data_IF_945717498434
#
_entry.id   IF_945717498434
#
_cell.length_a   1.000
_cell.length_b   1.000
_cell.length_c   1.000
_cell.angle_alpha   90.00
_cell.angle_beta   90.00
_cell.angle_gamma   90.00
#
_symmetry.space_group_name_H-M   'P 1'
#
loop_
_entity.id
_entity.type
_entity.pdbx_description
1 polymer ?
#
# COMPACT_ATOMS: atom_id res chain seq x y z
N UNK A 1 -23.81 12.44 -6.48
CA UNK A 1 -22.52 13.47 -5.98
C UNK A 1 -21.65 13.38 -6.82
N UNK A 2 -20.94 14.59 -7.24
CA UNK A 2 -20.46 14.83 -8.56
C UNK A 2 -19.19 13.57 -8.94
N UNK A 3 -18.79 13.14 -10.42
CA UNK A 3 -17.40 12.93 -10.83
C UNK A 3 -16.43 13.40 -9.71
N UNK A 4 -16.36 14.55 -9.94
CA UNK A 4 -15.17 15.08 -8.99
C UNK A 4 -14.75 14.38 -7.08
N UNK A 5 -15.94 13.82 -6.62
CA UNK A 5 -15.78 13.14 -5.47
C UNK A 5 -14.81 12.15 -5.10
N UNK A 6 -15.30 11.17 -6.61
CA UNK A 6 -14.23 9.80 -6.78
C UNK A 6 -13.17 10.42 -7.47
N UNK A 7 -12.80 11.15 -7.77
CA UNK A 7 -11.10 11.37 -7.94
C UNK A 7 -10.60 11.70 -6.93
N UNK A 8 -11.35 12.69 -6.14
CA UNK A 8 -10.77 13.11 -4.80
C UNK A 8 -10.68 12.25 -3.64
N UNK A 9 -11.44 11.08 -3.66
CA UNK A 9 -11.53 9.80 -2.67
C UNK A 9 -10.34 8.83 -2.95
N UNK A 10 -9.60 8.77 -4.82
CA UNK A 10 -8.81 7.97 -4.89
C UNK A 10 -7.45 8.91 -4.91
N UNK A 11 -7.59 10.13 -4.60
CA UNK A 11 -5.91 11.08 -4.67
C UNK A 11 -5.96 11.15 -3.58
N UNK A 12 -6.53 11.61 -2.37
CA UNK A 12 -6.35 11.16 -0.74
C UNK A 12 -5.76 9.71 -0.48
N UNK A 13 -6.83 8.71 -0.90
CA UNK A 13 -6.11 7.74 -0.63
C UNK A 13 -4.63 7.10 -1.47
N UNK A 14 -4.50 7.20 -2.34
CA UNK A 14 -3.21 7.23 -2.93
C UNK A 14 -2.12 8.20 -2.17
N UNK A 15 -2.38 8.88 -1.99
CA UNK A 15 -1.64 9.34 -0.89
C UNK A 15 -1.20 9.11 0.37
N UNK A 16 -2.43 8.68 0.89
CA UNK A 16 -1.91 7.64 2.20
C UNK A 16 -1.35 6.15 2.06
N UNK A 17 -1.77 5.55 0.56
CA UNK A 17 -0.87 4.44 0.46
C UNK A 17 0.31 4.28 0.12
N UNK A 18 0.34 5.53 -0.42
CA UNK A 18 2.19 5.83 -0.80
C UNK A 18 2.75 6.45 0.14
N UNK A 19 2.25 6.54 1.33
CA UNK A 19 3.08 6.84 2.28
C UNK A 19 3.35 5.53 3.18
N UNK A 20 2.34 5.03 3.26
CA UNK A 20 2.38 4.00 4.12
C UNK A 20 3.48 2.76 4.28
N UNK A 21 4.37 2.43 3.25
CA UNK A 21 5.21 1.79 3.58
C UNK A 21 6.67 2.14 4.25
N UNK A 22 6.72 3.86 3.91
CA UNK A 22 7.45 4.17 4.43
C UNK A 22 7.12 4.66 5.83
N UNK A 23 6.08 4.92 6.31
CA UNK A 23 5.59 5.66 7.85
C UNK A 23 5.75 3.92 8.57
N UNK A 24 5.00 2.80 7.72
CA UNK A 24 5.11 1.52 8.92
C UNK A 24 6.69 0.92 9.03
N UNK A 25 6.83 0.19 10.04
CA UNK A 25 8.52 0.03 10.05
C UNK A 25 8.09 -1.67 9.82
N UNK A 26 6.82 -2.10 9.74
CA UNK A 26 6.34 -3.50 9.69
C UNK A 26 6.59 -4.08 8.21
N UNK A 27 6.25 -5.11 7.87
CA UNK A 27 6.33 -5.53 6.56
C UNK A 27 4.87 -5.73 6.54
N UNK A 28 4.21 -5.04 5.18
CA UNK A 28 3.63 -5.26 5.13
C UNK A 28 2.55 -6.27 4.12
N UNK A 29 3.39 -6.83 3.46
CA UNK A 29 3.33 -7.95 2.55
C UNK A 29 4.48 -9.21 3.10
N UNK A 30 3.76 -10.18 3.52
CA UNK A 30 5.20 -11.56 3.52
C UNK A 30 5.99 -11.27 2.07
N UNK A 31 6.94 -11.38 2.17
CA UNK A 31 8.21 -11.44 0.74
C UNK A 31 8.73 -13.10 1.25
N UNK A 32 9.03 -12.94 -0.57
CA UNK A 32 9.60 -14.38 -0.79
C UNK A 32 10.91 -14.73 -0.31
N UNK A 33 12.02 -13.48 -0.52
CA UNK A 33 13.20 -13.43 0.24
C UNK A 33 13.13 -13.16 1.78
N UNK A 34 14.32 -14.43 2.52
CA UNK A 34 14.43 -13.86 3.82
C UNK A 34 15.04 -12.79 4.02
N UNK A 35 14.36 -11.63 5.24
CA UNK A 35 14.92 -10.24 5.38
C UNK A 35 15.79 -10.95 6.66
N UNK A 36 16.99 -10.10 6.62
CA UNK A 36 18.24 -9.49 7.71
C UNK A 36 17.53 -9.88 8.95
N UNK A 37 17.97 -11.06 9.81
CA UNK A 37 17.15 -10.78 11.04
C UNK A 37 16.19 -11.72 11.41
N UNK A 38 15.57 -12.32 9.96
CA UNK A 38 14.80 -13.48 10.36
C UNK A 38 15.17 -14.93 11.31
N UNK A 39 14.52 -16.05 12.16
CA UNK A 39 14.80 -16.86 12.21
C UNK A 39 14.82 -18.05 11.28
N UNK A 40 15.65 -19.10 11.49
CA UNK A 40 15.88 -20.15 10.16
C UNK A 40 14.51 -21.21 10.11
N UNK A 41 13.17 -20.22 9.80
CA UNK A 41 12.07 -21.04 9.13
C UNK A 41 12.15 -22.07 8.13
N UNK A 42 11.19 -23.09 7.69
CA UNK A 42 11.44 -23.56 6.74
C UNK A 42 10.51 -22.54 5.30
N UNK A 43 11.32 -22.33 3.98
CA UNK A 43 11.38 -21.49 3.38
C UNK A 43 9.80 -22.03 2.55
N UNK A 44 9.44 -23.11 2.46
CA UNK A 44 8.03 -23.84 2.47
C UNK A 44 6.40 -22.97 2.82
N UNK A 45 6.78 -23.09 4.40
CA UNK A 45 5.65 -22.24 5.26
C UNK A 45 5.94 -20.83 4.87
N UNK A 46 7.04 -20.09 4.52
CA UNK A 46 6.84 -18.74 3.99
C UNK A 46 6.47 -18.62 2.91
N UNK A 47 6.66 -19.19 1.76
CA UNK A 47 6.08 -19.32 0.62
C UNK A 47 4.92 -19.54 0.48
N UNK A 48 4.17 -20.56 1.03
CA UNK A 48 2.95 -20.60 1.32
C UNK A 48 1.89 -19.55 2.48
N UNK A 49 2.80 -18.90 3.07
CA UNK A 49 2.11 -17.64 3.94
C UNK A 49 2.02 -16.47 2.88
N UNK A 50 2.98 -16.13 2.15
CA UNK A 50 3.15 -15.24 1.20
C UNK A 50 2.04 -15.52 -0.35
N UNK A 51 1.76 -16.77 -0.56
CA UNK A 51 0.77 -17.06 -1.46
C UNK A 51 -0.83 -17.09 -0.74
N UNK A 52 -0.71 -17.19 0.22
CA UNK A 52 -2.06 -16.93 0.63
C UNK A 52 -2.24 -15.42 1.35
N UNK A 53 -1.76 -14.61 1.45
CA UNK A 53 -1.71 -13.39 1.84
C UNK A 53 -1.77 -12.56 0.58
N UNK A 54 -0.89 -12.82 -0.63
CA UNK A 54 -1.45 -12.73 -1.96
C UNK A 54 -2.54 -12.60 -2.61
N UNK A 55 -3.16 -14.08 -2.56
CA UNK A 55 -4.40 -14.43 -2.75
C UNK A 55 -5.58 -13.67 -2.27
N UNK A 56 -5.41 -13.39 -1.15
CA UNK A 56 -6.05 -12.64 -0.43
C UNK A 56 -6.23 -11.32 -0.40
N UNK A 57 -5.27 -10.27 -0.67
CA UNK A 57 -4.86 -9.10 -0.82
C UNK A 57 -5.76 -9.42 -2.60
N UNK A 58 -5.39 -10.71 -3.76
CA UNK A 58 -6.42 -10.40 -4.61
C UNK A 58 -7.72 -10.05 -4.74
N UNK A 59 -8.31 -11.77 -3.28
CA UNK A 59 -9.61 -11.80 -3.50
C UNK A 59 -10.18 -10.64 -2.98
N UNK A 60 -9.69 -9.34 -2.45
CA UNK A 60 -9.99 -8.38 -1.89
C UNK A 60 -10.27 -7.28 -2.41
N UNK A 61 -9.64 -7.56 -3.42
CA UNK A 61 -9.20 -6.19 -4.76
C UNK A 61 -10.47 -6.44 -5.87
N UNK A 62 -10.90 -8.05 -6.07
CA UNK A 62 -11.76 -8.48 -6.89
C UNK A 62 -13.02 -8.15 -5.92
N UNK A 63 -13.00 -8.40 -5.00
CA UNK A 63 -14.29 -8.69 -4.51
C UNK A 63 -14.64 -7.08 -4.34
N UNK A 64 -13.72 -5.99 -3.81
CA UNK A 64 -13.56 -4.70 -4.16
C UNK A 64 -14.29 -3.78 -5.36
N UNK A 65 -13.92 -4.35 -6.37
CA UNK A 65 -13.98 -3.85 -7.75
C UNK A 65 -15.91 -4.16 -8.11
N UNK A 66 -16.16 -5.11 -7.60
CA UNK A 66 -17.31 -6.51 -7.41
C UNK A 66 -18.44 -5.52 -6.59
N UNK A 67 -17.62 -4.91 -5.56
CA UNK A 67 -18.83 -3.81 -4.88
C UNK A 67 -18.93 -2.69 -4.67
N UNK A 68 -17.98 -1.84 -5.51
CA UNK A 68 -17.86 -0.50 -6.18
C UNK A 68 -18.45 -0.41 -7.16
N UNK A 69 -18.65 -1.36 -7.87
CA UNK A 69 -19.72 -0.89 -9.17
C UNK A 69 -21.21 -1.23 -8.76
N UNK A 70 -21.54 -1.71 -7.51
CA UNK A 70 -22.99 -2.27 -7.18
C UNK A 70 -23.30 -1.07 -6.58
N UNK A 71 -22.73 -0.54 -5.41
CA UNK A 71 -23.28 0.31 -4.84
C UNK A 71 -22.95 1.76 -5.56
N UNK A 72 -22.16 2.33 -6.60
CA UNK A 72 -22.43 3.87 -6.98
C UNK A 72 -24.35 3.63 -7.49
N UNK A 73 -24.45 2.57 -8.13
CA UNK A 73 -25.91 2.50 -8.99
C UNK A 73 -26.77 3.05 -7.80
N UNK A 74 -26.74 2.44 -6.02
CA UNK A 74 -27.82 2.55 -5.33
C UNK A 74 -27.93 3.83 -4.39
N UNK A 75 -27.00 4.51 -4.41
CA UNK A 75 -27.04 5.55 -3.32
C UNK A 75 -25.64 6.24 -3.01
N UNK A 76 -25.05 7.72 -3.07
CA UNK A 76 -23.86 8.07 -2.46
C UNK A 76 -23.62 7.65 -1.58
N UNK A 77 -24.16 7.79 -0.75
CA UNK A 77 -23.73 7.29 1.18
C UNK A 77 -23.90 5.97 1.33
N UNK A 78 -23.91 4.74 -0.09
CA UNK A 78 -23.58 3.24 0.31
C UNK A 78 -22.11 3.10 -0.54
N UNK A 79 -21.97 4.20 -1.53
CA UNK A 79 -20.74 4.14 -2.38
C UNK A 79 -19.70 4.61 -0.99
N UNK A 80 -19.94 5.76 -0.18
CA UNK A 80 -18.39 6.30 0.89
C UNK A 80 -18.63 5.30 1.77
N UNK A 81 -19.87 4.29 1.94
CA UNK A 81 -19.39 3.25 3.02
C UNK A 81 -19.07 2.34 2.54
N UNK A 82 -18.88 1.90 1.51
CA UNK A 82 -18.07 0.16 0.70
C UNK A 82 -16.90 0.62 0.83
N UNK A 83 -16.77 2.38 -0.24
CA UNK A 83 -14.97 2.24 0.10
C UNK A 83 -14.62 2.40 1.23
N UNK A 84 -15.06 3.16 2.54
CA UNK A 84 -14.32 2.88 3.78
C UNK A 84 -14.51 1.73 4.13
N UNK A 85 -15.18 0.85 4.16
CA UNK A 85 -15.39 -0.58 4.62
C UNK A 85 -14.13 -1.34 4.01
N UNK A 86 -13.88 -0.99 2.34
CA UNK A 86 -13.08 -1.68 1.29
C UNK A 86 -11.60 -1.12 2.30
N UNK A 87 -11.16 -0.19 2.54
CA UNK A 87 -10.03 0.55 2.78
C UNK A 87 -9.35 -0.33 4.06
N UNK A 88 -10.91 -0.52 5.70
CA UNK A 88 -10.30 -1.28 7.08
C UNK A 88 -10.51 -2.30 6.36
N UNK A 89 -11.17 -3.04 5.40
CA UNK A 89 -10.45 -4.35 4.97
C UNK A 89 -8.82 -4.73 4.34
N UNK A 90 -8.81 -3.38 4.12
CA UNK A 90 -7.25 -3.49 2.97
C UNK A 90 -6.49 -3.43 4.44
N UNK A 91 -6.53 -2.13 5.41
CA UNK A 91 -6.15 -1.90 6.60
C UNK A 91 -5.91 -3.28 7.46
N UNK A 92 -6.93 -4.10 7.40
CA UNK A 92 -6.84 -4.98 8.43
C UNK A 92 -5.89 -6.18 7.73
N UNK A 93 -6.35 -6.11 6.36
CA UNK A 93 -5.42 -7.64 6.02
C UNK A 93 -4.23 -7.23 5.63
N UNK A 94 -3.63 -5.84 5.74
CA UNK A 94 -2.18 -5.34 5.49
C UNK A 94 -1.51 -5.19 7.08
N UNK A 95 -2.46 -5.56 8.07
CA UNK A 95 -2.17 -5.67 9.54
C UNK A 95 -1.83 -7.36 9.78
N UNK A 96 -2.77 -8.41 9.40
CA UNK A 96 -2.26 -9.03 9.67
C UNK A 96 -1.05 -9.79 9.60
N UNK A 97 0.02 -9.40 8.69
CA UNK A 97 1.24 -10.09 8.47
C UNK A 97 1.84 -9.67 9.66
N UNK A 98 1.74 -8.70 10.83
CA UNK A 98 2.04 -7.90 11.75
C UNK A 98 1.32 -9.04 13.03
N UNK A 99 0.30 -9.64 12.92
CA UNK A 99 0.20 -10.66 14.01
C UNK A 99 0.24 -11.63 13.43
N UNK A 100 0.69 -12.61 12.24
CA UNK A 100 1.16 -14.00 12.09
C UNK A 100 2.88 -13.84 12.97
N UNK A 101 3.83 -12.75 13.16
CA UNK A 101 4.99 -12.44 12.81
C UNK A 101 5.23 -12.10 14.20
N UNK A 102 4.75 -12.49 15.17
CA UNK A 102 4.75 -11.80 16.78
C UNK A 102 5.82 -11.94 17.47
N UNK A 103 7.11 -12.96 16.45
CA UNK A 103 8.31 -13.02 17.09
C UNK A 103 9.30 -13.10 16.27
N UNK A 104 9.66 -11.76 15.27
CA UNK A 104 10.56 -11.53 14.88
C UNK A 104 11.03 -10.11 15.22
N UNK A 105 12.64 -10.04 15.69
CA UNK A 105 13.09 -8.97 16.18
C UNK A 105 13.06 -8.10 14.75
N UNK A 106 13.23 -6.89 15.58
CA UNK A 106 13.11 -5.42 14.06
C UNK A 106 13.46 -5.17 13.22
N UNK A 107 13.08 -6.27 11.63
CA UNK A 107 13.65 -6.51 10.92
C UNK A 107 14.07 -5.12 10.36
N UNK A 108 15.03 -4.82 10.00
CA UNK A 108 15.73 -3.87 9.13
C UNK A 108 15.04 -3.90 7.77
N UNK A 109 13.74 -3.19 7.32
CA UNK A 109 13.07 -3.12 5.90
C UNK A 109 14.54 -2.21 4.92
N UNK A 110 15.01 -3.12 4.07
CA UNK A 110 15.56 -2.48 2.89
C UNK A 110 14.98 -1.37 2.42
N UNK A 111 16.01 -0.98 1.79
CA UNK A 111 14.86 0.51 0.21
C UNK A 111 14.23 -0.57 -0.22
N UNK A 112 14.64 -1.99 -1.12
CA UNK A 112 14.43 -2.72 -2.00
C UNK A 112 12.79 -3.15 -1.56
N UNK A 113 12.75 -3.43 -0.50
CA UNK A 113 11.67 -3.97 0.33
C UNK A 113 10.57 -3.16 -0.06
N UNK A 114 10.44 -2.05 0.69
CA UNK A 114 9.86 -0.72 0.37
C UNK A 114 9.07 -0.41 -0.85
N UNK A 115 10.03 -0.23 -1.95
CA UNK A 115 10.34 -0.06 -3.09
C UNK A 115 9.06 -1.21 -3.50
N UNK A 116 9.42 -2.60 -3.56
CA UNK A 116 7.97 -3.66 -4.18
C UNK A 116 7.09 -3.32 -3.41
N UNK A 117 6.57 -2.73 -1.51
CA UNK A 117 5.45 -2.44 -1.29
C UNK A 117 5.17 -1.69 -1.75
N UNK A 118 5.47 -0.59 -2.26
CA UNK A 118 4.91 0.30 -3.21
C UNK A 118 4.04 0.08 -4.25
N UNK A 119 5.00 -0.49 -5.14
CA UNK A 119 4.52 -0.64 -6.44
C UNK A 119 3.20 -2.22 -5.94
N UNK A 120 3.49 -2.90 -5.26
CA UNK A 120 2.14 -3.23 -5.11
C UNK A 120 0.70 -3.01 -4.59
N UNK A 121 0.83 -1.64 -3.56
CA UNK A 121 0.27 -0.91 -3.67
C UNK A 121 -0.60 -0.09 -4.72
N UNK A 122 0.69 0.76 -5.48
CA UNK A 122 0.62 1.14 -6.85
C UNK A 122 -0.57 -0.01 -7.74
N UNK A 123 -0.45 -0.86 -8.12
CA UNK A 123 -0.99 -1.59 -8.53
C UNK A 123 -2.43 -2.01 -8.21
N UNK A 124 -2.49 -1.95 -6.60
CA UNK A 124 -4.03 -2.55 -6.25
C UNK A 124 -4.58 -1.05 -6.02
N UNK A 125 -4.40 0.33 -6.19
CA UNK A 125 -4.72 1.75 -6.69
C UNK A 125 -5.23 2.01 -8.13
N UNK A 126 -4.43 0.74 -8.99
CA UNK A 126 -4.94 0.89 -10.21
C UNK A 126 -5.70 -0.34 -10.44
N UNK A 127 -6.27 -1.22 -9.34
CA UNK A 127 -7.53 -2.16 -9.37
C UNK A 127 -8.52 -0.80 -9.20
N UNK A 128 -8.83 -0.31 -7.92
CA UNK A 128 -9.73 0.61 -7.93
C UNK A 128 -10.00 1.74 -8.74
N UNK A 129 -8.94 2.43 -9.02
CA UNK A 129 -9.26 3.09 -10.30
C UNK A 129 -10.01 2.64 -11.12
N UNK A 130 -9.78 1.51 -11.67
CA UNK A 130 -10.62 0.74 -12.81
C UNK A 130 -11.96 0.32 -12.46
N UNK A 131 -12.11 -0.04 -10.96
CA UNK A 131 -13.45 -0.44 -10.35
C UNK A 131 -14.40 1.24 -10.40
N UNK A 132 -13.84 2.64 -10.61
CA UNK A 132 -14.24 3.31 -9.99
C UNK A 132 -14.70 4.18 -11.91
N UNK A 133 -13.63 3.64 -12.95
CA UNK A 133 -14.15 4.00 -13.97
C UNK A 133 -15.17 3.15 -15.03
N UNK A 134 -15.10 1.86 -14.61
CA UNK A 134 -16.25 1.12 -14.52
C UNK A 134 -17.68 1.40 -14.60
N UNK A 135 -17.36 2.12 -13.25
CA UNK A 135 -18.70 2.92 -12.50
C UNK A 135 -19.24 4.38 -13.38
N UNK A 136 -18.48 4.68 -14.05
CA UNK A 136 -18.67 5.77 -14.98
C UNK A 136 -19.14 5.93 -16.35
N UNK A 137 -19.18 4.86 -16.59
CA UNK A 137 -19.40 4.24 -18.12
C UNK A 137 -18.40 3.96 -18.82
N UNK A 138 -18.62 4.09 -19.98
CA UNK A 138 -17.63 3.36 -21.33
C UNK A 138 -16.28 3.52 -20.69
N UNK A 139 -15.65 2.50 -20.43
CA UNK A 139 -13.79 1.96 -20.35
C UNK A 139 -13.19 2.53 -21.49
N UNK A 140 -12.93 3.64 -21.92
CA UNK A 140 -11.86 4.33 -23.01
C UNK A 140 -11.03 3.27 -22.90
N UNK A 141 -10.16 3.14 -24.01
CA UNK A 141 -9.12 2.23 -24.25
C UNK A 141 -8.07 3.52 -24.26
N UNK A 142 -7.18 3.27 -22.32
CA UNK A 142 -6.24 4.29 -22.02
C UNK A 142 -4.90 3.58 -22.61
N UNK A 143 -3.78 4.19 -22.74
CA UNK A 143 -2.78 4.15 -23.69
C UNK A 143 -1.91 3.94 -22.70
N UNK A 144 -0.49 3.55 -23.07
CA UNK A 144 0.19 3.08 -22.00
C UNK A 144 1.06 4.28 -21.30
N UNK A 145 1.16 5.20 -21.37
CA UNK A 145 1.31 7.09 -21.73
C UNK A 145 0.40 7.05 -20.33
N UNK A 146 -0.60 6.55 -20.02
CA UNK A 146 -2.20 7.32 -18.86
C UNK A 146 -1.11 6.34 -17.71
N UNK A 147 -0.87 4.82 -17.81
CA UNK A 147 -0.13 4.57 -16.65
C UNK A 147 1.18 4.60 -16.37
N UNK A 148 1.93 5.49 -17.00
CA UNK A 148 2.74 6.02 -16.63
C UNK A 148 2.74 7.49 -15.64
N UNK A 149 2.21 8.28 -16.59
CA UNK A 149 1.93 9.13 -15.38
C UNK A 149 1.10 9.08 -14.28
N UNK A 150 0.15 7.94 -14.18
CA UNK A 150 -0.23 7.82 -12.11
C UNK A 150 0.83 7.41 -11.75
N UNK A 151 1.44 6.67 -12.64
CA UNK A 151 2.68 5.82 -11.93
C UNK A 151 3.76 7.30 -11.10
N UNK A 152 4.18 8.41 -12.33
CA UNK A 152 4.98 9.44 -12.08
C UNK A 152 3.89 10.39 -10.76
N UNK A 153 2.76 10.66 -10.73
CA UNK A 153 1.64 10.78 -9.37
C UNK A 153 2.26 10.43 -7.85
N UNK A 154 1.99 9.13 -8.29
CA UNK A 154 1.97 8.14 -6.82
C UNK A 154 3.82 8.28 -6.63
N UNK A 155 4.63 7.76 -7.59
CA UNK A 155 6.35 8.22 -6.98
C UNK A 155 5.92 9.90 -6.02
N UNK A 156 5.80 11.00 -7.20
CA UNK A 156 5.64 12.43 -6.21
C UNK A 156 4.38 12.13 -5.00
N UNK A 157 3.47 11.50 -4.87
CA UNK A 157 2.75 11.60 -3.71
C UNK A 157 3.59 10.77 -2.25
N UNK A 158 4.32 9.78 -3.09
CA UNK A 158 5.41 9.02 -1.47
C UNK A 158 6.28 9.57 -1.15
N UNK A 159 7.20 11.24 -1.56
CA UNK A 159 8.06 11.80 -1.30
C UNK A 159 8.26 12.11 -0.37
N UNK A 160 6.96 13.02 0.32
CA UNK A 160 6.85 13.63 1.69
C UNK A 160 7.77 12.02 2.82
N UNK A 161 6.83 10.92 2.86
CA UNK A 161 7.20 9.67 3.28
C UNK A 161 8.61 9.10 3.49
N UNK A 162 9.47 9.52 2.18
CA UNK A 162 10.67 9.24 1.87
C UNK A 162 11.49 10.56 2.36
N UNK A 163 11.45 11.39 2.13
CA UNK A 163 12.29 12.36 3.16
C UNK A 163 12.27 12.14 4.57
N UNK A 164 10.89 12.27 5.07
CA UNK A 164 11.09 12.32 6.60
C UNK A 164 11.38 10.98 7.25
N UNK A 165 11.82 9.98 6.83
CA UNK A 165 12.61 8.51 6.90
C UNK A 165 14.24 8.56 6.63
N UNK A 166 14.38 8.90 5.75
CA UNK A 166 15.92 9.13 5.11
C UNK A 166 16.99 10.24 5.31
N UNK A 167 15.91 11.51 5.10
CA UNK A 167 16.92 12.73 5.17
C UNK A 167 16.78 13.05 6.81
N UNK A 168 15.63 12.99 7.33
CA UNK A 168 15.37 13.81 8.66
C UNK A 168 16.12 12.40 9.85
N UNK A 169 15.40 11.32 9.09
CA UNK A 169 16.12 10.32 10.66
C UNK A 169 17.19 9.77 11.10
N UNK A 170 18.22 10.08 9.92
CA UNK A 170 19.72 10.16 9.93
C UNK A 170 20.45 11.24 10.32
N UNK A 171 19.93 12.44 10.29
CA UNK A 171 20.65 13.59 10.38
C UNK A 171 20.41 13.98 12.03
N UNK A 172 19.32 13.14 12.94
CA UNK A 172 19.15 13.12 14.62
C UNK A 172 20.11 12.31 15.06
N UNK A 173 20.36 10.93 14.39
CA UNK A 173 21.64 10.46 14.86
C UNK A 173 23.12 10.97 14.72
N UNK A 174 22.98 11.19 14.01
CA UNK A 174 24.91 12.37 13.57
C UNK A 174 24.96 13.07 14.75
N UNK A 175 23.55 14.10 14.64
CA UNK A 175 23.61 14.99 15.86
C UNK A 175 23.37 14.54 17.23
N UNK A 176 22.97 13.49 17.35
CA UNK A 176 23.15 13.53 19.14
C UNK A 176 24.32 12.52 19.11
N UNK A 177 25.07 11.91 18.23
CA UNK A 177 26.53 11.42 18.49
C UNK A 177 27.44 13.12 18.55
N UNK A 178 27.61 13.68 17.52
CA UNK A 178 28.19 14.49 18.11
C UNK A 178 27.67 15.76 19.46
N UNK A 179 26.43 15.53 19.40
CA UNK A 179 26.44 16.37 21.03
C UNK A 179 26.91 15.47 22.36
N UNK A 180 26.77 14.09 22.17
CA UNK A 180 27.67 12.74 22.94
C UNK A 180 29.31 12.81 23.23
N UNK A 181 29.97 14.14 22.34
CA UNK A 181 30.88 14.20 22.58
C UNK A 181 32.10 13.08 22.10
N UNK A 182 31.43 12.01 21.04
CA UNK A 182 31.99 11.02 20.47
C UNK A 182 32.96 11.11 19.92
N UNK A 183 33.19 12.67 19.43
CA UNK A 183 34.45 12.89 18.26
C UNK A 183 35.72 13.85 19.08
#
# INVERSE_FOLDING_TARGET
>A
MGQGTAVWVLIALSFVTANLPFIVQRPLFCMPWRQVGEAEGSTAIRLLRCVVMAALVAAAAYASHYYISRAFFNSSTVLLLTVAAVVVVFAVLMWLPGFWLRSQPAIEKGVITRLIEFVILFVLMGVLGFAFEASQGNVFPQRWEFYAIALCLYVVLGYPGFVFRYLVKRRRGVASMAADGLY
#
